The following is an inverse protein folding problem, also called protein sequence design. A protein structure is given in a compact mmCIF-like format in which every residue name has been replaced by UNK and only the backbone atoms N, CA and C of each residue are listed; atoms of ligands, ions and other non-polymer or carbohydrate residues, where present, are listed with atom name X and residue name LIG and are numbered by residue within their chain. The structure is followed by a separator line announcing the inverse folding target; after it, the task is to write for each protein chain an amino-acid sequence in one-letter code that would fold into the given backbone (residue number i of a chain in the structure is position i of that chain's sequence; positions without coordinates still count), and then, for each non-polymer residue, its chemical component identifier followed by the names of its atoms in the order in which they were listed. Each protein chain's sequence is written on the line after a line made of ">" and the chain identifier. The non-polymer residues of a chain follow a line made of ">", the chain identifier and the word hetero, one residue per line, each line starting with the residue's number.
data_IF_322590267202
#
_entry.id   IF_322590267202
#
_cell.length_a   1.000
_cell.length_b   1.000
_cell.length_c   1.000
_cell.angle_alpha   90.00
_cell.angle_beta   90.00
_cell.angle_gamma   90.00
#
_symmetry.space_group_name_H-M   'P 1'
#
loop_
_entity.id
_entity.type
_entity.pdbx_description
1 polymer ?
#
# COMPACT_ATOMS: atom_id res chain seq x y z
N UNK A 1 20.09 -2.61 -3.21
CA UNK A 1 18.95 -3.33 -2.35
C UNK A 1 18.18 -4.02 -3.23
N UNK A 2 17.51 -5.14 -2.86
CA UNK A 2 16.18 -6.00 -3.36
C UNK A 2 14.96 -5.90 -2.68
N UNK A 3 13.91 -5.60 -3.75
CA UNK A 3 13.11 -5.58 -3.24
C UNK A 3 11.83 -6.29 -3.37
N UNK A 4 11.42 -7.09 -2.58
CA UNK A 4 10.05 -7.71 -3.34
C UNK A 4 8.80 -7.37 -2.60
N UNK A 5 8.37 -6.59 -3.71
CA UNK A 5 6.74 -5.34 -3.41
C UNK A 5 6.07 -6.69 -3.46
N UNK A 6 5.27 -6.36 -2.13
CA UNK A 6 3.70 -7.67 -2.20
C UNK A 6 2.51 -6.55 -2.20
N UNK A 7 1.96 -6.59 -2.71
CA UNK A 7 0.21 -6.03 -2.71
C UNK A 7 0.05 -6.47 -1.67
N UNK A 8 -0.77 -6.33 -0.28
CA UNK A 8 -1.77 -6.92 0.30
C UNK A 8 -3.11 -7.41 -0.21
N UNK A 9 -3.25 -8.31 0.75
CA UNK A 9 -4.33 -9.00 -0.14
C UNK A 9 -5.89 -8.33 0.06
N UNK A 10 -7.03 -9.35 -0.16
CA UNK A 10 -8.26 -8.18 -0.21
C UNK A 10 -8.85 -7.85 0.87
N UNK A 11 -9.18 -7.04 0.91
CA UNK A 11 -9.59 -5.81 1.81
C UNK A 11 -11.03 -5.88 2.52
N UNK A 12 -11.28 -6.61 3.64
CA UNK A 12 -12.77 -6.47 4.36
C UNK A 12 -13.29 -4.74 3.94
N UNK A 13 -14.12 -3.83 3.58
CA UNK A 13 -14.23 -2.88 3.67
C UNK A 13 -15.96 -3.01 4.32
N UNK A 14 -16.59 -4.11 4.49
CA UNK A 14 -18.09 -4.39 4.63
C UNK A 14 -18.71 -3.55 5.47
N UNK A 15 -17.82 -3.24 6.88
CA UNK A 15 -18.16 -2.50 7.95
C UNK A 15 -17.96 -1.01 7.71
N UNK A 16 -17.57 -0.54 6.59
CA UNK A 16 -17.35 0.87 6.36
C UNK A 16 -18.92 0.83 5.47
N UNK A 17 -18.98 -0.03 4.15
CA UNK A 17 -20.10 0.12 3.41
C UNK A 17 -21.57 0.38 4.22
N UNK A 18 -21.64 0.13 5.52
CA UNK A 18 -22.94 0.15 6.18
C UNK A 18 -23.29 1.04 7.05
N UNK A 19 -22.19 2.28 7.07
CA UNK A 19 -22.45 3.51 7.47
C UNK A 19 -22.50 4.83 6.68
N UNK A 20 -23.47 5.72 6.77
CA UNK A 20 -23.71 7.17 6.48
C UNK A 20 -22.79 7.70 6.56
N UNK A 21 -21.82 7.45 7.15
CA UNK A 21 -20.48 8.28 7.88
C UNK A 21 -19.47 8.64 6.77
N UNK A 22 -19.32 9.72 5.97
CA UNK A 22 -18.65 9.82 4.60
C UNK A 22 -17.06 10.05 4.90
N UNK A 23 -16.36 10.30 6.79
CA UNK A 23 -15.20 10.36 7.00
C UNK A 23 -14.62 8.61 7.30
N UNK A 24 -15.38 7.87 7.19
CA UNK A 24 -15.09 6.02 7.15
C UNK A 24 -14.09 6.34 5.77
N UNK A 25 -14.99 6.61 5.10
CA UNK A 25 -15.06 5.87 3.52
C UNK A 25 -13.54 5.66 3.28
N UNK A 26 -13.19 7.49 3.12
CA UNK A 26 -12.00 7.89 2.16
C UNK A 26 -10.90 8.02 2.40
N UNK A 27 -10.75 7.84 3.77
CA UNK A 27 -9.17 8.00 4.38
C UNK A 27 -8.64 7.18 5.70
N UNK A 28 -8.85 7.78 6.86
CA UNK A 28 -8.22 6.71 7.96
C UNK A 28 -9.03 5.60 8.13
N UNK A 29 -10.49 5.48 8.20
CA UNK A 29 -11.45 4.06 7.78
C UNK A 29 -11.03 3.33 6.98
N UNK A 30 -10.25 3.19 5.89
CA UNK A 30 -9.78 2.48 5.08
C UNK A 30 -8.44 1.81 5.48
N UNK A 31 -7.74 2.69 5.81
CA UNK A 31 -6.78 2.50 6.45
C UNK A 31 -6.45 0.84 7.73
N UNK A 32 -7.68 1.11 8.34
CA UNK A 32 -8.33 0.12 9.24
C UNK A 32 -8.96 -1.34 8.71
N UNK A 33 -9.08 -1.12 7.83
CA UNK A 33 -9.90 -2.49 6.74
C UNK A 33 -9.18 -3.52 7.14
N UNK A 34 -9.35 -4.77 7.71
CA UNK A 34 -8.41 -5.84 7.81
C UNK A 34 -8.80 -6.44 6.43
N UNK A 35 -7.70 -7.87 6.83
CA UNK A 35 -8.32 -8.79 5.31
C UNK A 35 -9.86 -9.30 5.73
N UNK A 36 -10.21 -9.49 4.16
CA UNK A 36 -11.38 -10.80 3.62
C UNK A 36 -11.36 -11.89 4.61
N UNK A 37 -11.69 -13.36 4.78
CA UNK A 37 -11.61 -14.54 5.16
C UNK A 37 -10.61 -14.91 4.11
N UNK A 38 -11.36 -15.07 2.98
CA UNK A 38 -10.85 -15.29 1.79
C UNK A 38 -9.33 -14.95 1.57
N UNK A 39 -9.16 -13.57 1.99
CA UNK A 39 -7.59 -12.62 1.66
C UNK A 39 -7.09 -13.29 2.75
N UNK A 40 -7.08 -13.75 3.87
CA UNK A 40 -6.16 -14.28 5.02
C UNK A 40 -5.80 -15.86 4.65
N UNK A 41 -6.89 -16.54 3.81
CA UNK A 41 -6.42 -17.97 3.48
C UNK A 41 -4.95 -17.95 2.34
N UNK A 42 -5.38 -16.80 1.00
CA UNK A 42 -4.52 -16.46 0.38
C UNK A 42 -3.24 -16.17 1.06
N UNK A 43 -3.07 -15.25 1.91
CA UNK A 43 -1.87 -15.00 2.53
C UNK A 43 -1.12 -15.23 3.12
N UNK A 44 -2.09 -16.94 3.74
CA UNK A 44 -1.00 -17.87 4.30
C UNK A 44 -0.31 -18.48 2.85
N UNK A 45 -1.59 -18.85 1.89
CA UNK A 45 -0.79 -19.86 1.11
C UNK A 45 0.13 -19.49 0.19
N UNK A 46 0.16 -17.94 0.07
CA UNK A 46 1.88 -17.30 -0.62
C UNK A 46 2.83 -16.75 0.52
N UNK A 47 2.45 -16.90 1.94
CA UNK A 47 3.64 -16.61 2.66
C UNK A 47 4.64 -17.36 2.83
N UNK A 48 4.54 -18.73 2.36
CA UNK A 48 5.71 -20.00 2.04
C UNK A 48 6.28 -19.82 0.83
N UNK A 49 6.07 -18.50 -0.10
CA UNK A 49 6.56 -18.46 -1.60
C UNK A 49 8.15 -18.84 -1.34
N UNK A 50 8.91 -19.82 -1.86
CA UNK A 50 10.37 -19.67 -2.14
C UNK A 50 11.32 -18.20 -2.39
N UNK A 51 10.92 -17.42 -2.80
CA UNK A 51 11.04 -16.45 -3.50
C UNK A 51 11.76 -15.19 -1.94
N UNK A 52 10.79 -15.26 -0.88
CA UNK A 52 11.14 -14.98 -0.27
C UNK A 52 12.55 -15.59 0.79
N UNK A 53 13.20 -16.77 1.01
CA UNK A 53 13.58 -17.26 1.35
C UNK A 53 15.07 -17.06 1.94
N UNK A 54 15.45 -15.22 0.83
CA UNK A 54 16.65 -14.97 1.14
C UNK A 54 16.40 -13.48 1.57
N UNK A 55 15.27 -13.21 1.80
CA UNK A 55 15.03 -11.33 2.58
C UNK A 55 15.53 -11.59 3.87
N UNK A 56 15.52 -10.78 4.70
CA UNK A 56 16.06 -10.44 5.75
C UNK A 56 15.16 -10.05 6.48
N UNK A 57 14.17 -8.97 6.26
CA UNK A 57 13.31 -8.57 7.22
C UNK A 57 12.05 -8.61 6.28
N UNK A 58 10.91 -8.58 6.63
CA UNK A 58 9.83 -8.30 6.11
C UNK A 58 9.39 -6.42 6.46
N UNK A 59 9.11 -5.77 5.72
CA UNK A 59 9.00 -4.49 6.61
C UNK A 59 7.23 -3.75 5.99
N UNK A 60 6.15 -3.59 6.73
CA UNK A 60 4.72 -3.15 6.13
C UNK A 60 4.48 -2.14 6.09
N UNK A 61 3.79 -1.54 5.42
CA UNK A 61 2.58 -0.06 5.93
C UNK A 61 2.03 -0.22 6.88
N UNK A 62 1.38 0.44 7.39
CA UNK A 62 0.80 0.69 8.69
C UNK A 62 -0.56 0.46 8.32
N UNK A 63 -0.98 0.43 7.54
CA UNK A 63 -2.73 -0.16 7.05
C UNK A 63 -2.97 -1.37 7.53
N UNK A 64 -4.09 -2.13 8.12
CA UNK A 64 -4.25 -2.89 8.75
C UNK A 64 -4.16 -4.44 7.85
N UNK A 65 -4.82 -3.84 6.11
CA UNK A 65 -4.53 -5.28 5.45
C UNK A 65 -2.98 -5.66 5.23
N UNK A 66 -2.30 -4.60 4.54
CA UNK A 66 -0.86 -4.81 4.66
C UNK A 66 -0.13 -5.58 6.08
N UNK A 67 -0.32 -4.70 7.08
CA UNK A 67 0.12 -5.49 8.20
C UNK A 67 -0.04 -6.92 8.71
N UNK A 68 -1.45 -7.30 8.20
CA UNK A 68 -1.98 -8.40 8.20
C UNK A 68 -1.32 -9.75 7.36
N UNK A 69 -1.26 -8.92 5.81
CA UNK A 69 -0.30 -9.96 4.83
C UNK A 69 0.56 -10.23 5.20
N UNK A 70 1.34 -8.72 5.64
CA UNK A 70 3.18 -8.98 6.37
C UNK A 70 3.18 -10.23 7.56
N UNK A 71 2.54 -10.33 8.29
CA UNK A 71 2.46 -10.86 9.46
C UNK A 71 2.56 -12.09 8.99
N UNK A 72 1.95 -13.17 8.08
CA UNK A 72 1.57 -14.08 7.58
C UNK A 72 2.81 -14.77 7.08
N UNK A 73 3.35 -13.33 6.19
CA UNK A 73 4.96 -13.64 5.23
C UNK A 73 5.77 -13.87 6.60
N UNK A 74 5.97 -12.88 7.60
CA UNK A 74 6.93 -12.78 8.64
C UNK A 74 6.82 -14.04 9.23
N UNK A 75 5.71 -14.39 9.61
CA UNK A 75 5.69 -16.05 10.52
C UNK A 75 5.64 -17.50 9.35
N UNK A 76 5.62 -17.26 8.49
CA UNK A 76 6.24 -18.05 7.34
C UNK A 76 7.59 -18.41 7.36
N UNK A 77 8.78 -17.58 6.86
CA UNK A 77 9.83 -17.31 6.25
C UNK A 77 10.59 -17.14 7.69
N UNK A 78 9.97 -16.92 9.49
CA UNK A 78 10.70 -16.48 10.19
C UNK A 78 11.68 -15.63 10.07
N UNK A 79 10.96 -14.17 9.81
CA UNK A 79 11.65 -12.69 9.42
C UNK A 79 11.50 -12.06 10.41
N UNK A 80 11.98 -11.43 10.89
CA UNK A 80 11.66 -9.88 11.72
C UNK A 80 10.81 -9.41 11.14
N UNK A 81 9.67 -8.50 11.69
CA UNK A 81 8.45 -7.71 11.04
C UNK A 81 8.81 -6.24 11.43
N UNK A 82 8.88 -5.69 10.64
CA UNK A 82 9.27 -3.97 10.41
C UNK A 82 8.14 -2.86 10.46
N UNK A 83 7.47 -1.92 11.10
CA UNK A 83 6.14 -1.08 10.76
C UNK A 83 6.77 0.35 9.74
N UNK A 84 6.46 0.81 8.94
CA UNK A 84 6.94 1.95 7.90
C UNK A 84 6.00 2.53 7.84
N UNK A 85 5.32 4.09 8.30
CA UNK A 85 3.49 4.68 8.36
C UNK A 85 4.48 5.23 6.76
N UNK A 86 5.54 5.68 6.57
CA UNK A 86 5.53 5.86 5.39
C UNK A 86 5.19 5.08 3.39
N UNK A 87 4.85 3.81 3.84
CA UNK A 87 4.59 2.88 2.98
C UNK A 87 3.31 2.94 2.75
N UNK A 88 2.48 3.92 3.29
CA UNK A 88 1.07 4.20 2.95
C UNK A 88 0.78 4.09 2.11
N UNK A 89 -0.55 3.76 1.15
CA UNK A 89 -1.23 4.25 0.33
C UNK A 89 -1.49 5.53 -0.15
N UNK A 90 -1.66 5.58 -1.59
CA UNK A 90 -1.92 7.12 -1.97
C UNK A 90 -2.98 7.68 -1.07
N UNK A 91 -2.63 8.51 -0.98
CA UNK A 91 -3.90 9.85 -0.46
C UNK A 91 -4.64 10.62 -1.14
N UNK A 92 -6.26 10.24 -1.41
CA UNK A 92 -6.86 11.98 -2.43
C UNK A 92 -7.37 12.51 -1.90
N UNK A 93 -6.88 13.10 -0.11
CA UNK A 93 -7.33 14.05 0.32
C UNK A 93 -5.61 14.33 0.66
N UNK A 94 -4.88 15.84 0.61
CA UNK A 94 -3.70 16.15 0.99
C UNK A 94 -3.97 17.55 1.75
N UNK A 95 -5.47 17.85 2.45
CA UNK A 95 -6.01 19.11 3.18
C UNK A 95 -5.98 18.74 4.37
N UNK A 96 -6.28 17.25 4.79
CA UNK A 96 -7.11 16.78 5.99
C UNK A 96 -8.06 17.37 6.61
N UNK A 97 -9.29 17.51 5.73
CA UNK A 97 -10.24 17.63 5.68
C UNK A 97 -11.82 16.28 5.46
N UNK A 98 -10.64 15.39 5.26
CA UNK A 98 -11.22 13.79 5.25
C UNK A 98 -12.23 13.88 3.75
N UNK A 99 -11.56 13.72 2.54
CA UNK A 99 -12.16 13.76 1.46
C UNK A 99 -13.80 12.81 1.46
N UNK A 100 -14.79 13.16 0.87
CA UNK A 100 -15.87 12.12 0.73
C UNK A 100 -15.40 11.38 -0.22
N UNK A 101 -16.38 10.22 -0.71
CA UNK A 101 -16.33 9.08 -1.29
C UNK A 101 -16.37 9.78 -3.07
N UNK A 102 -16.65 10.75 -3.33
CA UNK A 102 -16.96 11.46 -4.85
C UNK A 102 -15.92 12.52 -5.05
N UNK A 103 -15.51 12.92 -3.68
CA UNK A 103 -14.00 13.31 -4.25
C UNK A 103 -12.70 12.66 -4.20
N UNK A 104 -12.69 11.70 -3.76
CA UNK A 104 -11.78 10.46 -4.03
C UNK A 104 -11.65 9.67 -4.95
N UNK A 105 -12.98 9.38 -5.70
CA UNK A 105 -13.06 9.25 -7.18
C UNK A 105 -13.04 10.19 -8.00
N UNK A 106 -13.07 11.31 -7.72
CA UNK A 106 -12.68 12.22 -8.95
C UNK A 106 -11.19 12.30 -8.67
N UNK A 107 -10.08 12.57 -7.26
CA UNK A 107 -9.43 12.99 -7.20
C UNK A 107 -8.37 11.62 -8.19
N UNK A 108 -9.11 10.74 -7.95
CA UNK A 108 -8.17 9.22 -8.28
C UNK A 108 -8.39 9.32 -10.18
N UNK A 109 -9.15 9.89 -10.79
CA UNK A 109 -9.59 10.21 -11.91
C UNK A 109 -8.49 10.86 -12.61
N UNK A 110 -8.52 12.32 -12.02
CA UNK A 110 -7.60 13.45 -12.34
C UNK A 110 -6.05 12.92 -11.98
N UNK A 111 -5.80 12.06 -10.90
CA UNK A 111 -4.46 11.58 -10.97
C UNK A 111 -3.88 11.03 -12.03
N UNK A 112 -5.04 10.00 -12.75
CA UNK A 112 -4.63 8.96 -13.65
C UNK A 112 -4.45 10.03 -15.11
N UNK A 113 -5.32 10.88 -15.27
CA UNK A 113 -5.44 11.76 -16.65
C UNK A 113 -4.23 12.87 -16.39
N UNK A 114 -3.37 13.07 -15.48
CA UNK A 114 -2.86 14.08 -15.49
C UNK A 114 -1.48 12.83 -14.76
N UNK A 115 -0.64 12.27 -15.28
CA UNK A 115 0.16 11.41 -15.45
C UNK A 115 0.81 11.47 -13.53
N UNK A 116 0.20 11.56 -12.50
CA UNK A 116 0.20 11.72 -11.25
C UNK A 116 0.65 13.10 -10.46
N UNK A 117 0.09 13.90 -11.69
CA UNK A 117 0.70 15.36 -11.14
C UNK A 117 -1.12 16.23 -10.63
N UNK A 118 -1.03 17.08 -10.25
CA UNK A 118 -2.27 18.13 -9.62
C UNK A 118 -2.41 19.29 -10.61
N UNK A 119 -3.43 19.64 -11.76
CA UNK A 119 -3.36 20.47 -11.95
C UNK A 119 -3.95 21.69 -11.42
N UNK A 120 -3.43 22.95 -11.72
CA UNK A 120 -3.70 24.46 -11.20
C UNK A 120 -5.36 24.71 -10.82
N UNK A 121 -5.98 23.90 -11.62
CA UNK A 121 -7.27 24.44 -11.78
C UNK A 121 -7.94 23.13 -11.07
N UNK A 122 -7.07 21.82 -10.37
CA UNK A 122 -7.75 21.19 -9.95
C UNK A 122 -8.83 21.52 -8.48
N UNK A 123 -9.97 21.17 -8.67
CA UNK A 123 -10.62 21.12 -7.04
C UNK A 123 -10.53 20.81 -5.98
N UNK A 124 -9.52 19.74 -6.26
CA UNK A 124 -9.29 18.55 -5.22
C UNK A 124 -7.63 18.50 -4.98
N UNK A 125 -7.20 18.57 -3.61
CA UNK A 125 -5.82 18.16 -3.55
C UNK A 125 -5.19 16.95 -3.21
N UNK A 126 -4.51 15.84 -4.05
CA UNK A 126 -4.54 14.59 -3.46
C UNK A 126 -2.44 14.37 -3.69
N UNK A 127 -2.19 13.88 -3.19
CA UNK A 127 -0.68 13.48 -3.40
C UNK A 127 -0.28 12.89 -4.70
N UNK A 128 0.64 13.83 -5.08
CA UNK A 128 1.37 13.19 -6.16
C UNK A 128 2.10 11.77 -6.74
N UNK A 129 1.85 11.70 -7.77
CA UNK A 129 3.02 10.34 -8.03
C UNK A 129 4.67 11.10 -6.78
N UNK A 130 5.20 12.36 -7.56
CA UNK A 130 5.99 12.84 -7.09
C UNK A 130 6.47 12.93 -5.53
N UNK A 131 5.29 13.18 -4.64
CA UNK A 131 5.16 13.25 -2.86
C UNK A 131 5.32 11.99 -3.09
N UNK A 132 4.57 10.76 -3.07
CA UNK A 132 5.24 9.31 -2.94
C UNK A 132 6.27 8.48 -3.31
N UNK A 133 7.05 8.97 -4.06
CA UNK A 133 7.87 8.69 -4.61
C UNK A 133 8.57 9.15 -3.44
N UNK A 134 8.71 10.26 -3.04
CA UNK A 134 9.89 10.88 -2.49
C UNK A 134 9.90 10.17 -0.60
N UNK A 135 8.56 10.28 -0.61
CA UNK A 135 8.27 9.92 0.96
C UNK A 135 8.38 8.70 0.76
N UNK A 136 8.56 7.85 0.04
CA UNK A 136 9.01 6.33 0.03
C UNK A 136 10.36 5.85 0.38
N UNK A 137 11.20 7.02 -0.93
CA UNK A 137 12.57 6.53 -0.77
C UNK A 137 13.36 7.42 0.33
N UNK A 138 12.90 8.27 1.07
CA UNK A 138 12.78 8.51 2.42
C UNK A 138 12.86 7.71 3.58
N UNK A 139 11.76 7.37 3.78
CA UNK A 139 11.31 6.41 4.32
C UNK A 139 12.38 5.22 4.36
N UNK A 140 13.27 4.81 2.88
CA UNK A 140 13.81 3.55 2.36
C UNK A 140 15.20 3.39 3.33
N UNK A 141 15.41 4.86 3.30
CA UNK A 141 16.62 4.98 3.77
C UNK A 141 17.35 3.72 5.36
N UNK A 142 15.94 4.26 6.15
CA UNK A 142 16.43 3.81 7.41
C UNK A 142 16.92 2.30 7.50
N UNK A 143 16.22 1.06 5.72
CA UNK A 143 16.12 -0.07 5.81
C UNK A 143 17.73 -0.44 4.73
N UNK A 144 18.78 1.04 4.80
CA UNK A 144 19.64 0.84 3.80
C UNK A 144 20.82 -0.75 3.85
N UNK A 145 21.06 -1.13 5.33
CA UNK A 145 21.66 -1.52 5.97
C UNK A 145 21.53 -3.17 5.13
N UNK A 146 19.91 -3.26 5.30
CA UNK A 146 19.37 -4.57 4.23
C UNK A 146 19.95 -4.27 2.75
N UNK A 147 20.23 -5.86 2.46
CA UNK A 147 20.56 -6.28 0.79
C UNK A 147 19.00 -6.50 -0.10
N UNK A 148 18.38 -7.46 1.22
CA UNK A 148 16.71 -8.23 0.59
C UNK A 148 15.66 -7.40 1.36
N UNK A 149 14.99 -7.35 0.83
CA UNK A 149 14.09 -7.08 1.73
C UNK A 149 12.34 -7.28 1.23
N UNK A 150 11.58 -7.44 1.98
CA UNK A 150 10.22 -7.69 1.40
C UNK A 150 9.46 -6.32 2.02
N UNK A 151 8.73 -5.96 1.06
CA UNK A 151 7.75 -4.63 0.85
C UNK A 151 5.91 -4.81 1.03
N UNK A 152 5.31 -5.37 1.91
CA UNK A 152 4.07 -5.12 2.13
C UNK A 152 3.30 -4.02 2.01
N UNK A 153 3.07 -3.57 0.90
CA UNK A 153 2.05 -2.04 0.82
C UNK A 153 0.86 -2.48 -0.26
N UNK A 154 0.69 -1.24 -0.99
CA UNK A 154 -0.22 -0.88 -1.67
C UNK A 154 -0.25 -0.74 -3.55
N UNK A 155 -1.36 -0.57 -4.05
CA UNK A 155 -1.38 -0.75 -5.47
C UNK A 155 -0.78 0.13 -6.18
N UNK A 156 -1.14 1.77 -5.71
CA UNK A 156 -0.62 2.88 -6.19
C UNK A 156 1.03 3.39 -5.90
N UNK A 157 1.12 3.03 -4.68
CA UNK A 157 2.42 3.02 -4.14
C UNK A 157 3.30 2.19 -4.86
N UNK A 158 3.54 0.90 -4.83
CA UNK A 158 4.33 0.19 -5.43
C UNK A 158 3.76 0.60 -7.23
N UNK A 159 2.87 1.29 -8.31
CA UNK A 159 2.92 1.93 -9.44
C UNK A 159 4.19 2.78 -9.75
N UNK A 160 4.58 3.45 -8.83
CA UNK A 160 5.34 4.40 -8.65
C UNK A 160 6.63 3.73 -9.38
N UNK A 161 7.59 2.59 -8.86
CA UNK A 161 8.14 1.73 -8.86
C UNK A 161 8.35 0.79 -9.73
N UNK A 162 7.48 0.19 -10.09
CA UNK A 162 7.03 -1.26 -11.18
C UNK A 162 6.05 -0.46 -12.60
N UNK A 163 6.42 -0.16 -13.16
CA UNK A 163 5.62 0.42 -14.58
C UNK A 163 4.61 -0.80 -15.08
N UNK A 164 3.53 -0.88 -13.65
CA UNK A 164 2.57 -1.68 -14.05
C UNK A 164 1.14 -1.41 -14.36
N UNK A 165 0.08 -1.40 -15.22
CA UNK A 165 -1.15 -0.59 -14.92
C UNK A 165 -2.00 -1.23 -14.12
N UNK A 166 -1.85 -2.40 -13.63
CA UNK A 166 -2.38 -2.69 -12.44
C UNK A 166 -1.88 -3.85 -11.83
N UNK A 167 -1.99 -4.04 -10.78
CA UNK A 167 -1.08 -4.83 -9.70
C UNK A 167 -2.43 -5.55 -9.08
N UNK A 168 -2.72 -6.81 -9.34
CA UNK A 168 -3.88 -7.68 -8.79
C UNK A 168 -3.10 -7.66 -7.37
N UNK A 169 -4.21 -8.18 -6.24
CA UNK A 169 -3.58 -8.54 -4.77
C UNK A 169 -3.01 -9.89 -5.07
N UNK A 170 -2.14 -9.96 -4.06
CA UNK A 170 -1.29 -10.83 -3.57
C UNK A 170 0.03 -10.88 -4.45
N UNK A 171 0.03 -9.77 -5.54
CA UNK A 171 1.05 -9.85 -6.62
C UNK A 171 2.05 -9.92 -6.04
N UNK A 172 3.13 -10.50 -6.42
CA UNK A 172 4.80 -10.62 -6.07
C UNK A 172 5.64 -9.63 -7.50
N UNK A 173 6.35 -8.94 -6.76
CA UNK A 173 6.80 -7.47 -7.73
C UNK A 173 8.48 -7.80 -7.38
N UNK A 174 9.47 -7.94 -8.09
CA UNK A 174 11.20 -7.40 -8.30
C UNK A 174 11.03 -6.26 -8.50
N UNK A 175 11.79 -5.66 -7.36
CA UNK A 175 12.54 -3.97 -7.95
C UNK A 175 14.38 -4.09 -6.91
N UNK A 176 14.75 -3.91 -7.69
CA UNK A 176 16.04 -3.20 -7.72
C UNK A 176 16.60 -1.87 -7.51
N UNK A 177 17.18 -1.23 -6.48
CA UNK A 177 17.41 -0.16 -6.03
C UNK A 177 18.79 0.14 -6.60
#
# INVERSE_FOLDING_TARGET
>A
MQIFFVRHFEPDYSMFDQHDNPWLYAGFGRDLAPLTEKGRTLAQEIASNPIFSKAQVVIASSGTRALETATYIAQAQQLPLLVEPFFHEWRPDMTGQNASQDEAVLAHRLFLENGGAVPESSPVRYETATEMRKRFLQALEKYKAYDRIVIVCHGMLIRQFVPKETIAYCEILEYTL
#
